data_IF_209623898572
#
_entry.id   IF_209623898572
#
_cell.length_a   1.000
_cell.length_b   1.000
_cell.length_c   1.000
_cell.angle_alpha   90.00
_cell.angle_beta   90.00
_cell.angle_gamma   90.00
#
_symmetry.space_group_name_H-M   'P 1'
#
loop_
_entity.id
_entity.type
_entity.pdbx_description
1 polymer ?
#
# COMPACT_ATOMS: atom_id res chain seq x y z
N UNK A 1 -1.98 -11.87 -0.63
CA UNK A 1 -2.22 -13.43 -1.92
C UNK A 1 -0.89 -13.27 -2.92
N UNK A 2 -1.02 -11.58 -3.69
CA UNK A 2 -0.13 -11.33 -4.65
C UNK A 2 1.75 -11.33 -3.84
N UNK A 3 1.67 -10.95 -2.57
CA UNK A 3 3.23 -10.42 -2.42
C UNK A 3 3.87 -11.98 -1.83
N UNK A 4 2.99 -13.02 -1.44
CA UNK A 4 3.80 -13.84 -0.39
C UNK A 4 3.58 -15.02 -1.54
N UNK A 5 2.48 -15.29 -2.48
CA UNK A 5 2.45 -16.21 -3.33
C UNK A 5 2.52 -15.74 -4.69
N UNK A 6 2.52 -15.20 -5.00
CA UNK A 6 3.34 -14.39 -6.53
C UNK A 6 4.61 -14.10 -6.60
N UNK A 7 4.91 -13.07 -5.65
CA UNK A 7 5.98 -12.50 -5.84
C UNK A 7 7.06 -13.60 -5.10
N UNK A 8 6.84 -13.72 -3.75
CA UNK A 8 7.99 -14.64 -3.37
C UNK A 8 7.80 -15.67 -3.72
N UNK A 9 7.46 -16.90 -3.45
CA UNK A 9 7.08 -17.93 -3.52
C UNK A 9 7.49 -18.60 -5.31
N UNK A 10 6.74 -17.53 -5.52
CA UNK A 10 6.74 -18.28 -7.71
C UNK A 10 8.00 -17.33 -8.07
N UNK A 11 7.66 -15.93 -7.84
CA UNK A 11 8.83 -15.63 -8.53
C UNK A 11 10.36 -15.17 -7.87
N UNK A 12 10.52 -15.82 -6.22
CA UNK A 12 11.87 -16.06 -5.81
C UNK A 12 11.98 -14.55 -5.03
N UNK A 13 11.17 -13.63 -5.17
CA UNK A 13 11.42 -12.37 -4.89
C UNK A 13 11.68 -11.79 -3.11
N UNK A 14 12.89 -12.00 -2.55
CA UNK A 14 13.24 -12.03 -1.42
C UNK A 14 12.31 -10.43 -0.80
N UNK A 15 13.04 -9.80 0.48
CA UNK A 15 12.30 -8.85 0.94
C UNK A 15 12.96 -7.89 0.41
N UNK A 16 14.30 -7.64 -0.27
CA UNK A 16 15.39 -6.54 -0.63
C UNK A 16 14.39 -6.48 -2.05
N UNK A 17 14.19 -7.61 -2.83
CA UNK A 17 13.82 -7.41 -3.94
C UNK A 17 12.14 -6.66 -3.83
N UNK A 18 11.32 -6.69 -2.93
CA UNK A 18 10.06 -5.92 -2.71
C UNK A 18 10.41 -4.84 -2.45
N UNK A 19 11.65 -4.13 -2.26
CA UNK A 19 11.71 -2.66 -2.23
C UNK A 19 12.54 -2.30 -3.15
N UNK A 20 13.06 -2.71 -3.74
CA UNK A 20 13.56 -2.30 -5.33
C UNK A 20 12.69 -2.00 -6.22
N UNK A 21 12.54 -0.16 -6.22
CA UNK A 21 11.79 0.54 -6.68
C UNK A 21 11.67 0.15 -8.64
N UNK A 22 13.10 -1.01 -8.56
CA UNK A 22 13.58 -0.80 -10.53
C UNK A 22 12.80 -2.18 -10.69
N UNK A 23 12.66 -2.95 -10.12
CA UNK A 23 11.91 -3.86 -9.57
C UNK A 23 10.26 -4.65 -9.74
N UNK A 24 9.83 -3.52 -8.52
CA UNK A 24 8.25 -3.14 -8.37
C UNK A 24 8.09 -1.68 -8.18
N UNK A 25 7.21 -1.15 -9.24
CA UNK A 25 6.28 0.48 -9.20
C UNK A 25 4.79 -0.04 -8.32
N UNK A 26 4.30 1.01 -7.89
CA UNK A 26 3.79 1.33 -7.08
C UNK A 26 2.73 2.60 -7.42
N UNK A 27 1.37 2.42 -8.26
CA UNK A 27 0.38 3.75 -8.43
C UNK A 27 -1.19 2.95 -7.60
N UNK A 28 -1.48 4.65 -7.38
CA UNK A 28 -2.37 3.98 -6.92
C UNK A 28 -3.65 4.93 -7.54
N UNK A 29 -3.18 4.78 -9.23
CA UNK A 29 -3.99 5.49 -10.36
C UNK A 29 -4.12 4.26 -11.07
N UNK A 30 -5.21 3.40 -11.57
CA UNK A 30 -5.84 2.83 -12.64
C UNK A 30 -5.01 2.57 -13.88
N UNK A 31 -5.24 3.77 -14.29
CA UNK A 31 -5.39 4.17 -15.94
C UNK A 31 -3.55 4.17 -15.35
N UNK A 32 -2.55 4.40 -14.58
CA UNK A 32 -1.15 4.31 -14.64
C UNK A 32 -0.90 2.91 -15.28
N UNK A 33 -1.60 2.05 -13.98
CA UNK A 33 -0.81 0.39 -14.41
C UNK A 33 -1.74 -0.33 -15.36
N UNK A 34 -2.82 0.25 -16.50
CA UNK A 34 -3.03 -0.35 -17.39
C UNK A 34 -1.97 0.05 -18.56
N UNK A 35 -1.64 0.90 -18.44
CA UNK A 35 -0.95 1.57 -19.71
C UNK A 35 0.88 0.84 -19.64
N UNK A 36 1.04 1.25 -18.64
CA UNK A 36 2.48 0.52 -18.45
C UNK A 36 3.43 -0.54 -18.99
N UNK A 37 2.79 -1.43 -18.86
CA UNK A 37 3.31 -2.39 -20.15
C UNK A 37 3.41 -2.58 -21.46
N UNK A 38 2.15 -1.40 -21.80
CA UNK A 38 1.92 -0.86 -22.95
C UNK A 38 3.05 -0.19 -23.79
N UNK A 39 3.63 0.85 -22.64
CA UNK A 39 4.26 1.74 -22.50
C UNK A 39 6.06 1.24 -22.28
N UNK A 40 6.10 -0.47 -22.31
CA UNK A 40 7.60 -1.00 -21.25
C UNK A 40 8.14 -0.17 -20.21
N UNK A 41 7.28 0.19 -19.53
CA UNK A 41 7.54 0.34 -17.87
C UNK A 41 7.72 -0.48 -16.85
N UNK A 42 6.91 -1.94 -17.40
CA UNK A 42 7.12 -2.77 -16.65
C UNK A 42 6.44 -3.86 -17.64
N UNK A 43 6.88 -5.01 -16.77
CA UNK A 43 6.54 -6.31 -17.70
C UNK A 43 5.24 -7.06 -17.37
N UNK A 44 4.22 -6.77 -16.24
CA UNK A 44 3.11 -6.79 -16.42
C UNK A 44 2.75 -6.03 -14.53
N UNK A 45 1.63 -5.98 -14.91
CA UNK A 45 0.96 -4.63 -13.82
C UNK A 45 -0.24 -5.78 -13.30
N UNK A 46 -0.27 -5.67 -12.10
CA UNK A 46 -1.31 -6.07 -11.04
C UNK A 46 -2.59 -5.68 -10.56
N UNK A 47 -3.61 -5.25 -10.74
CA UNK A 47 -4.75 -4.45 -10.26
C UNK A 47 -5.68 -5.20 -9.19
N UNK A 48 -5.49 -4.51 -7.75
CA UNK A 48 -5.98 -5.19 -6.66
C UNK A 48 -7.39 -4.63 -6.11
N UNK A 49 -8.27 -5.37 -5.92
CA UNK A 49 -9.39 -4.50 -5.33
C UNK A 49 -8.94 -3.64 -3.80
N UNK A 50 -9.18 -2.62 -3.47
CA UNK A 50 -9.18 -2.06 -2.83
C UNK A 50 -9.19 -2.26 -1.20
N UNK A 51 -8.86 -1.83 -0.50
CA UNK A 51 -9.18 -2.52 1.23
C UNK A 51 -9.98 -1.67 1.62
N UNK A 52 -11.36 -2.31 2.21
CA UNK A 52 -12.61 -1.19 2.64
C UNK A 52 -11.93 -0.64 4.18
N UNK A 53 -12.22 0.21 4.37
CA UNK A 53 -11.85 0.86 6.13
C UNK A 53 -12.14 -0.13 6.89
N UNK A 54 -13.46 -0.56 7.06
CA UNK A 54 -13.88 -1.66 7.93
C UNK A 54 -12.76 -2.81 8.26
N UNK A 55 -12.44 -2.98 7.02
CA UNK A 55 -11.45 -4.40 6.98
C UNK A 55 -9.68 -3.83 7.84
N UNK A 56 -9.63 -2.88 7.61
CA UNK A 56 -8.18 -2.00 8.13
C UNK A 56 -8.97 -1.82 9.95
N UNK A 57 -9.85 -1.55 10.28
CA UNK A 57 -10.18 -1.58 11.31
C UNK A 57 -10.44 -2.64 12.12
N UNK A 58 -10.76 -3.37 11.46
CA UNK A 58 -10.54 -5.04 12.12
C UNK A 58 -9.32 -5.73 12.41
N UNK A 59 -8.43 -5.75 11.55
CA UNK A 59 -7.24 -5.97 11.36
C UNK A 59 -6.52 -5.13 12.96
N UNK A 60 -6.39 -3.97 12.42
CA UNK A 60 -5.87 -3.40 13.85
C UNK A 60 -6.79 -3.55 14.97
N UNK A 61 -7.65 -3.29 15.32
CA UNK A 61 -8.37 -4.24 16.56
C UNK A 61 -7.74 -5.77 16.84
N UNK A 62 -7.53 -6.50 16.20
CA UNK A 62 -6.85 -7.63 16.58
C UNK A 62 -5.14 -7.79 16.84
N UNK A 63 -5.20 -6.66 16.74
CA UNK A 63 -3.20 -6.52 17.08
C UNK A 63 -2.61 -6.79 16.19
N UNK A 64 -3.09 -7.24 15.02
CA UNK A 64 -2.36 -7.69 13.56
C UNK A 64 -2.06 -6.53 12.44
N UNK A 65 -1.32 -6.99 11.57
CA UNK A 65 -0.72 -6.01 10.73
C UNK A 65 -1.00 -6.14 10.03
N UNK A 66 -0.97 -4.75 8.59
CA UNK A 66 -1.26 -5.13 6.72
C UNK A 66 -0.20 -5.82 6.40
N UNK A 67 -0.38 -6.24 5.37
CA UNK A 67 0.98 -6.58 3.93
C UNK A 67 1.59 -5.28 3.62
N UNK A 68 2.59 -4.78 3.69
CA UNK A 68 3.37 -4.04 3.80
C UNK A 68 2.26 -3.14 1.83
N UNK A 69 2.22 -1.89 2.13
CA UNK A 69 1.85 -1.07 0.46
C UNK A 69 0.63 -1.78 0.00
N UNK A 70 -0.55 -1.88 0.95
CA UNK A 70 -1.51 -2.81 0.67
C UNK A 70 -2.66 -1.54 0.73
N UNK A 71 -2.42 -0.51 1.26
CA UNK A 71 -3.56 0.42 1.62
C UNK A 71 -2.84 1.45 0.88
N UNK A 72 -4.01 3.24 0.76
CA UNK A 72 -3.16 3.80 0.05
C UNK A 72 -4.42 4.95 1.13
N UNK A 73 -4.13 5.35 1.53
CA UNK A 73 -5.06 6.64 2.18
C UNK A 73 -4.99 8.24 1.44
N UNK A 74 -6.37 8.87 0.91
CA UNK A 74 -6.52 10.22 0.36
C UNK A 74 -7.31 11.14 0.87
N UNK A 75 -6.76 12.41 1.63
CA UNK A 75 -5.50 12.53 1.40
C UNK A 75 -4.62 12.09 2.51
N UNK A 76 -3.19 11.99 2.03
CA UNK A 76 -2.12 11.47 2.88
C UNK A 76 -2.48 12.02 4.66
N UNK A 77 -2.60 10.98 4.99
CA UNK A 77 -2.90 11.06 6.73
C UNK A 77 -1.82 12.33 6.76
N UNK A 78 -1.72 13.64 7.94
CA UNK A 78 -1.34 14.73 8.17
C UNK A 78 -0.81 13.33 9.12
N UNK A 79 0.93 13.90 9.23
CA UNK A 79 1.20 13.00 10.76
C UNK A 79 2.67 14.50 11.30
N UNK A 80 2.31 14.44 12.53
CA UNK A 80 3.11 15.12 13.33
C UNK A 80 2.11 16.73 13.50
N UNK A 81 1.14 16.89 13.44
CA UNK A 81 -0.09 17.45 14.10
C UNK A 81 -0.21 17.23 15.23
N UNK A 82 -0.03 18.06 16.52
CA UNK A 82 -0.32 18.11 17.46
C UNK A 82 -1.34 19.03 17.96
N UNK A 83 -2.21 18.50 18.60
CA UNK A 83 -3.84 19.54 19.31
C UNK A 83 -3.20 19.76 20.12
N UNK A 84 -3.08 21.43 20.81
CA UNK A 84 -2.64 22.08 22.07
C UNK A 84 -4.29 22.39 22.48
N UNK A 85 -4.70 21.70 23.59
CA UNK A 85 -5.88 21.68 24.24
C UNK A 85 -5.73 22.65 25.38
N UNK A 86 -6.39 24.10 24.24
CA UNK A 86 -6.81 25.33 25.20
C UNK A 86 -8.21 24.43 26.67
N UNK A 87 -7.24 25.14 27.75
CA UNK A 87 -7.96 24.88 29.16
C UNK A 87 -8.78 26.10 29.25
N UNK A 88 -10.28 25.87 29.61
CA UNK A 88 -10.92 27.20 29.20
C UNK A 88 -10.82 27.47 30.86
N UNK A 89 -10.34 28.72 31.43
CA UNK A 89 -10.25 29.37 32.74
C UNK A 89 -11.34 29.71 32.70
N UNK A 90 -11.95 29.21 34.24
CA UNK A 90 -12.60 29.63 34.88
C UNK A 90 -13.09 31.22 35.67
#
# INVERSE_FOLDING_TARGET
MLTRLIFMEMLGFDQAGLDNEKLIAYSSIAEEAVDAPGTGKCDISFILNSTKIEQVRDIALKGLIMPRKSTYFYPKVITGQVMNGLKAED
#
